data_IF_525921305013
#
_entry.id   IF_525921305013
#
_cell.length_a   1.000
_cell.length_b   1.000
_cell.length_c   1.000
_cell.angle_alpha   90.00
_cell.angle_beta   90.00
_cell.angle_gamma   90.00
#
_symmetry.space_group_name_H-M   'P 1'
#
loop_
_entity.id
_entity.type
_entity.pdbx_description
1 polymer ?
#
# COMPACT_ATOMS: atom_id res chain seq x y z
N UNK A 1 -24.76 -51.61 -79.57
CA UNK A 1 -23.42 -52.39 -79.19
C UNK A 1 -22.75 -51.77 -78.13
N UNK A 2 -22.67 -52.42 -76.88
CA UNK A 2 -21.74 -51.77 -75.63
C UNK A 2 -22.34 -50.55 -74.91
N UNK A 3 -22.41 -50.35 -73.96
CA UNK A 3 -22.05 -50.73 -72.64
C UNK A 3 -20.72 -50.24 -72.02
N UNK A 4 -20.37 -49.33 -71.24
CA UNK A 4 -19.88 -49.12 -70.00
C UNK A 4 -20.88 -47.91 -68.95
N UNK A 5 -20.65 -48.63 -67.64
CA UNK A 5 -20.06 -48.60 -66.61
C UNK A 5 -20.75 -47.35 -65.96
N UNK A 6 -22.07 -47.44 -65.03
CA UNK A 6 -22.13 -46.35 -63.98
C UNK A 6 -21.02 -46.44 -62.87
N UNK A 7 -20.26 -45.70 -62.38
CA UNK A 7 -19.20 -45.22 -61.21
C UNK A 7 -20.34 -45.08 -60.16
N UNK A 8 -20.19 -46.00 -59.08
CA UNK A 8 -20.73 -45.73 -57.96
C UNK A 8 -19.98 -45.39 -57.30
N UNK A 9 -19.83 -43.77 -56.64
CA UNK A 9 -19.34 -42.93 -55.74
C UNK A 9 -20.19 -43.01 -54.35
N UNK A 10 -19.96 -44.27 -53.68
CA UNK A 10 -20.30 -44.14 -52.49
C UNK A 10 -19.98 -42.64 -51.64
N UNK A 11 -20.74 -42.12 -51.38
CA UNK A 11 -20.86 -40.95 -50.70
C UNK A 11 -20.81 -41.66 -49.38
N UNK A 12 -19.44 -41.32 -48.49
CA UNK A 12 -19.04 -41.55 -47.21
C UNK A 12 -19.83 -40.45 -46.13
N UNK A 13 -20.82 -40.68 -45.37
CA UNK A 13 -21.25 -39.63 -44.46
C UNK A 13 -20.42 -39.08 -43.96
N UNK A 14 -19.51 -38.13 -43.81
CA UNK A 14 -18.34 -37.33 -42.94
C UNK A 14 -18.84 -37.22 -41.72
N UNK A 15 -18.47 -38.36 -40.46
CA UNK A 15 -18.84 -38.86 -39.09
C UNK A 15 -18.53 -36.97 -38.89
N UNK A 16 -19.10 -36.36 -38.58
CA UNK A 16 -19.52 -35.22 -38.20
C UNK A 16 -19.09 -35.39 -36.61
N UNK A 17 -17.76 -35.51 -36.34
CA UNK A 17 -17.62 -35.86 -34.51
C UNK A 17 -18.04 -34.63 -34.09
N UNK A 18 -19.06 -34.75 -33.36
CA UNK A 18 -19.97 -34.43 -32.58
C UNK A 18 -18.99 -34.44 -30.90
N UNK A 19 -18.03 -33.33 -31.25
CA UNK A 19 -17.59 -32.62 -29.60
C UNK A 19 -18.45 -32.70 -29.25
N UNK A 20 -18.15 -33.14 -27.73
CA UNK A 20 -19.47 -33.48 -26.51
C UNK A 20 -19.07 -32.01 -25.77
N UNK A 21 -20.40 -31.41 -26.56
CA UNK A 21 -20.20 -29.95 -25.75
C UNK A 21 -20.41 -30.47 -24.14
N UNK A 22 -19.54 -30.07 -23.08
CA UNK A 22 -18.89 -30.23 -21.97
C UNK A 22 -20.21 -30.37 -21.26
N UNK A 23 -21.13 -31.53 -20.99
CA UNK A 23 -22.45 -31.64 -20.24
C UNK A 23 -21.68 -31.31 -18.95
N UNK A 24 -20.47 -30.43 -18.31
CA UNK A 24 -20.51 -29.78 -17.03
C UNK A 24 -22.03 -29.79 -16.35
N UNK A 25 -22.37 -29.84 -15.09
CA UNK A 25 -23.63 -29.48 -15.12
C UNK A 25 -23.52 -28.19 -14.73
N UNK A 26 -24.08 -27.29 -15.09
CA UNK A 26 -24.42 -25.98 -14.66
C UNK A 26 -25.14 -25.60 -13.06
N UNK A 27 -24.54 -26.10 -12.28
CA UNK A 27 -25.48 -26.03 -10.90
C UNK A 27 -23.85 -26.39 -9.83
N UNK A 28 -23.05 -25.71 -10.07
CA UNK A 28 -22.03 -24.81 -8.65
C UNK A 28 -22.48 -23.09 -8.98
N UNK A 29 -23.50 -22.35 -8.56
CA UNK A 29 -23.16 -20.85 -8.38
C UNK A 29 -21.58 -20.67 -8.73
N UNK A 30 -21.12 -19.62 -8.95
CA UNK A 30 -19.65 -18.67 -9.25
C UNK A 30 -19.95 -18.34 -7.40
N UNK A 31 -18.80 -19.24 -6.89
CA UNK A 31 -18.02 -18.81 -5.80
C UNK A 31 -18.16 -17.79 -5.23
N UNK A 32 -17.65 -16.93 -6.18
CA UNK A 32 -17.08 -15.55 -6.08
C UNK A 32 -17.81 -14.58 -7.41
N UNK A 33 -19.14 -13.82 -7.49
CA UNK A 33 -20.10 -13.55 -8.64
C UNK A 33 -19.38 -11.90 -8.65
N UNK A 34 -19.31 -12.02 -9.80
CA UNK A 34 -18.53 -10.42 -10.21
C UNK A 34 -19.19 -9.35 -9.27
N UNK A 35 -18.24 -8.15 -9.25
CA UNK A 35 -18.78 -6.75 -8.39
C UNK A 35 -19.78 -6.14 -9.06
N UNK A 36 -20.63 -5.99 -8.51
CA UNK A 36 -22.17 -5.18 -9.07
C UNK A 36 -23.10 -6.38 -10.42
N UNK A 37 -22.39 -7.57 -10.09
CA UNK A 37 -23.61 -8.48 -10.92
C UNK A 37 -24.68 -8.78 -10.53
N UNK A 38 -25.83 -8.92 -10.87
CA UNK A 38 -27.46 -9.45 -10.30
C UNK A 38 -27.09 -10.14 -8.85
N UNK A 39 -27.20 -10.82 -8.94
CA UNK A 39 -26.52 -12.13 -8.28
C UNK A 39 -25.71 -11.58 -6.69
N UNK A 40 -24.44 -10.83 -7.33
CA UNK A 40 -23.89 -9.96 -5.73
C UNK A 40 -24.54 -8.99 -5.25
N UNK A 41 -25.54 -8.40 -6.12
CA UNK A 41 -26.71 -7.10 -5.68
C UNK A 41 -27.74 -7.82 -4.54
N UNK A 42 -27.94 -9.23 -5.21
CA UNK A 42 -28.93 -9.80 -4.25
C UNK A 42 -28.76 -10.46 -3.20
N UNK A 43 -27.71 -11.25 -3.24
CA UNK A 43 -26.78 -11.83 -2.21
C UNK A 43 -26.74 -10.59 -1.09
N UNK A 44 -25.97 -9.64 -1.78
CA UNK A 44 -25.69 -7.77 -0.32
C UNK A 44 -26.93 -7.54 0.29
N UNK A 45 -28.05 -8.04 -0.62
CA UNK A 45 -29.13 -7.45 -0.19
C UNK A 45 -29.87 -8.13 0.64
N UNK A 46 -29.78 -9.23 0.73
CA UNK A 46 -30.08 -10.72 2.14
C UNK A 46 -29.24 -10.47 2.98
N UNK A 47 -27.96 -10.08 2.70
CA UNK A 47 -27.09 -9.96 4.01
C UNK A 47 -27.59 -9.37 5.11
N UNK A 48 -27.66 -9.87 6.49
CA UNK A 48 -28.26 -9.52 7.66
C UNK A 48 -27.02 -8.26 8.01
N UNK A 49 -27.91 -6.93 8.34
CA UNK A 49 -27.05 -5.52 8.62
C UNK A 49 -25.72 -5.71 9.49
N UNK A 50 -26.16 -6.45 10.66
CA UNK A 50 -25.59 -7.33 11.65
C UNK A 50 -24.13 -8.31 10.97
N UNK A 51 -24.22 -9.26 10.36
CA UNK A 51 -23.03 -9.26 9.29
C UNK A 51 -22.18 -8.38 8.60
N UNK A 52 -22.92 -7.48 8.28
CA UNK A 52 -21.84 -6.64 7.54
C UNK A 52 -20.74 -6.66 8.59
N UNK A 53 -19.59 -6.45 8.54
CA UNK A 53 -18.13 -6.01 9.68
C UNK A 53 -18.01 -4.47 8.82
N UNK A 54 -19.06 -3.83 9.01
CA UNK A 54 -19.12 -2.06 8.87
C UNK A 54 -17.76 -1.68 9.69
N UNK A 55 -17.41 -2.29 10.68
CA UNK A 55 -16.36 -1.26 11.96
C UNK A 55 -15.03 -2.45 11.10
N UNK A 56 -14.59 -2.20 9.97
CA UNK A 56 -13.18 -2.13 9.48
C UNK A 56 -12.65 -1.15 9.90
N UNK A 57 -12.84 -1.12 11.16
CA UNK A 57 -11.79 0.12 11.83
C UNK A 57 -10.41 0.09 11.66
N UNK A 58 -10.06 1.51 11.20
CA UNK A 58 -8.13 1.88 10.85
C UNK A 58 -7.79 0.55 12.04
N UNK A 59 -6.78 -0.02 11.98
CA UNK A 59 -6.06 -0.83 13.07
C UNK A 59 -5.04 0.17 13.87
N UNK A 60 -5.39 0.28 15.45
CA UNK A 60 -4.47 0.56 15.60
C UNK A 60 -3.17 0.96 16.32
N UNK A 61 -2.32 1.44 16.12
CA UNK A 61 -1.19 1.66 16.45
C UNK A 61 -0.92 0.78 17.06
N UNK A 62 0.10 0.03 17.22
CA UNK A 62 0.72 -1.00 18.18
C UNK A 62 1.30 -0.54 19.06
N UNK A 63 1.53 -0.67 20.56
CA UNK A 63 1.83 -0.17 21.76
C UNK A 63 3.28 -1.00 21.65
N UNK A 64 4.35 -0.16 21.69
CA UNK A 64 5.57 -0.43 21.83
C UNK A 64 6.10 -0.35 23.27
N UNK A 65 5.68 -0.39 24.31
CA UNK A 65 6.34 -0.09 25.74
C UNK A 65 7.76 -0.81 25.92
N UNK A 66 8.98 -0.57 25.76
CA UNK A 66 10.00 -1.18 26.40
C UNK A 66 10.71 -1.94 25.22
N UNK A 67 10.76 -1.44 24.69
CA UNK A 67 12.29 -1.58 23.71
C UNK A 67 13.43 -0.26 23.74
N UNK A 68 14.48 -1.37 23.55
CA UNK A 68 15.56 -0.70 23.53
C UNK A 68 15.81 0.61 23.02
N UNK A 69 16.71 1.79 23.46
CA UNK A 69 16.64 2.68 22.49
C UNK A 69 17.54 2.35 21.39
N UNK A 70 18.53 2.10 21.18
CA UNK A 70 18.69 1.27 19.49
C UNK A 70 17.85 0.55 18.84
N UNK A 71 16.91 -0.65 19.30
CA UNK A 71 15.74 -1.09 18.78
C UNK A 71 15.17 0.18 17.94
N UNK A 72 14.58 1.38 19.05
CA UNK A 72 13.75 2.10 18.86
C UNK A 72 14.28 3.55 17.53
N UNK A 73 15.51 3.38 17.82
CA UNK A 73 16.22 4.01 16.88
C UNK A 73 16.43 3.28 15.18
N UNK A 74 16.71 1.91 15.46
CA UNK A 74 16.95 1.15 14.31
C UNK A 74 15.24 1.16 13.37
N UNK A 75 14.11 1.12 13.69
CA UNK A 75 12.82 1.01 13.70
C UNK A 75 12.46 2.55 12.75
N UNK A 76 12.79 3.58 13.47
CA UNK A 76 12.74 4.99 13.24
C UNK A 76 13.48 5.15 12.16
N UNK A 77 15.39 4.79 11.97
CA UNK A 77 15.47 4.50 10.18
C UNK A 77 14.84 4.22 9.62
N UNK A 78 13.93 2.89 9.79
CA UNK A 78 13.33 2.33 8.77
C UNK A 78 12.42 2.73 7.87
N UNK A 79 11.68 3.18 9.27
CA UNK A 79 10.13 4.12 8.81
C UNK A 79 10.26 5.25 8.25
N UNK A 80 11.08 6.04 8.54
CA UNK A 80 11.94 7.31 7.40
C UNK A 80 12.27 6.93 6.25
N UNK A 81 12.43 6.19 5.72
CA UNK A 81 13.10 5.46 5.21
C UNK A 81 12.21 4.62 3.95
N UNK A 82 11.31 4.12 4.65
CA UNK A 82 9.74 3.41 3.85
C UNK A 82 8.27 4.19 3.80
N UNK A 83 8.98 5.33 3.05
CA UNK A 83 7.34 6.52 2.98
C UNK A 83 6.22 6.39 1.42
N UNK A 84 5.46 6.55 1.27
CA UNK A 84 4.51 6.14 0.16
C UNK A 84 4.91 7.49 -1.14
N UNK A 85 5.82 8.34 -0.79
CA UNK A 85 6.31 9.47 -1.36
C UNK A 85 7.61 9.90 -1.11
N UNK A 86 8.45 9.92 -2.39
CA UNK A 86 9.89 10.12 -2.20
C UNK A 86 10.35 11.61 -1.53
N UNK A 87 9.33 12.67 -2.03
CA UNK A 87 9.21 14.14 -1.80
C UNK A 87 9.38 13.68 0.14
N UNK A 88 8.74 12.93 0.98
CA UNK A 88 8.51 12.80 2.22
C UNK A 88 9.69 12.06 2.71
N UNK A 89 10.27 10.85 1.59
CA UNK A 89 11.32 10.01 2.10
C UNK A 89 12.80 10.79 2.04
N UNK A 90 12.86 11.27 1.12
CA UNK A 90 14.25 12.44 1.32
C UNK A 90 14.29 13.17 2.42
N UNK A 91 13.29 14.03 2.85
CA UNK A 91 13.31 15.02 3.87
C UNK A 91 13.41 14.38 5.03
N UNK A 92 12.71 13.39 5.07
CA UNK A 92 13.01 12.37 6.71
C UNK A 92 14.01 11.29 6.83
N UNK A 93 14.47 10.84 5.88
CA UNK A 93 16.05 10.11 5.75
C UNK A 93 17.12 10.85 5.77
N UNK A 94 17.69 12.31 5.42
CA UNK A 94 18.39 12.88 5.61
C UNK A 94 18.25 13.82 7.20
N UNK A 95 17.04 13.87 7.27
CA UNK A 95 16.99 14.62 8.76
C UNK A 95 16.94 13.31 9.76
N UNK A 96 16.82 12.28 9.75
CA UNK A 96 16.73 11.04 10.43
C UNK A 96 18.95 10.80 10.41
N UNK A 97 19.69 10.54 9.66
CA UNK A 97 20.68 10.88 9.51
C UNK A 97 21.42 12.24 10.43
N UNK A 98 20.77 13.28 10.56
CA UNK A 98 21.92 14.25 11.11
C UNK A 98 21.00 14.54 12.53
N UNK A 99 20.04 14.24 12.78
CA UNK A 99 19.14 14.74 14.45
C UNK A 99 19.27 13.13 15.23
N UNK A 100 19.04 12.07 14.52
CA UNK A 100 19.20 10.70 15.58
C UNK A 100 19.84 10.32 16.15
N UNK A 101 21.36 10.36 16.04
CA UNK A 101 22.49 10.24 17.09
C UNK A 101 22.12 11.40 18.22
N UNK A 102 21.99 12.34 18.14
CA UNK A 102 21.87 13.07 19.39
C UNK A 102 20.50 13.19 20.09
N UNK A 103 19.20 12.68 19.56
CA UNK A 103 18.39 12.58 19.98
C UNK A 103 17.93 11.61 21.66
N UNK A 104 17.52 12.26 22.29
CA UNK A 104 17.06 11.24 23.46
C UNK A 104 15.76 11.12 22.92
N UNK A 105 15.27 9.74 24.20
CA UNK A 105 14.49 8.82 24.53
C UNK A 105 13.20 9.34 24.04
N UNK A 106 12.72 10.38 24.62
CA UNK A 106 11.35 11.07 24.60
C UNK A 106 11.12 11.65 23.30
N UNK A 107 12.40 12.47 22.64
CA UNK A 107 12.69 12.73 21.22
C UNK A 107 12.17 11.98 20.54
N UNK A 108 12.78 10.78 20.82
CA UNK A 108 12.76 9.92 19.50
C UNK A 108 11.00 9.16 19.36
N UNK A 109 10.84 9.26 21.13
CA UNK A 109 9.06 8.60 20.96
C UNK A 109 8.16 9.98 20.47
N UNK A 110 8.37 11.32 20.74
CA UNK A 110 7.81 12.41 19.91
C UNK A 110 7.99 12.11 18.86
N UNK A 111 9.22 11.49 17.68
CA UNK A 111 9.49 11.29 16.51
C UNK A 111 8.49 9.99 15.70
N UNK A 112 8.33 9.30 16.88
CA UNK A 112 7.60 8.54 16.20
C UNK A 112 6.05 8.55 16.24
N UNK A 113 5.57 9.52 16.81
CA UNK A 113 4.01 9.95 17.37
C UNK A 113 4.00 10.56 15.22
N UNK A 114 4.71 11.87 15.58
CA UNK A 114 4.72 12.34 14.08
C UNK A 114 5.25 11.71 12.97
N UNK A 115 5.78 10.40 12.78
CA UNK A 115 5.74 9.62 11.80
C UNK A 115 4.36 8.53 11.47
N UNK A 116 3.31 8.70 12.48
CA UNK A 116 2.16 7.82 11.96
C UNK A 116 1.03 8.90 11.09
N UNK A 117 1.54 10.13 11.09
CA UNK A 117 1.26 11.22 9.89
C UNK A 117 0.99 10.84 8.90
N UNK A 118 0.37 11.34 7.80
CA UNK A 118 0.21 10.85 6.37
C UNK A 118 1.23 11.88 5.87
N UNK A 119 1.84 11.25 4.65
CA UNK A 119 2.87 11.84 4.33
C UNK A 119 2.93 12.74 3.44
N UNK A 120 2.15 13.21 3.08
CA UNK A 120 1.67 14.40 2.44
C UNK A 120 1.66 15.86 2.70
N UNK A 121 1.13 15.40 4.47
CA UNK A 121 0.61 16.76 5.23
C UNK A 121 1.81 16.54 6.07
N UNK A 122 3.04 15.75 6.42
CA UNK A 122 4.26 15.71 6.69
C UNK A 122 4.87 16.74 5.82
N UNK A 123 5.01 16.67 4.67
CA UNK A 123 5.93 17.30 4.05
C UNK A 123 4.99 19.03 3.41
N UNK A 124 4.14 19.06 3.48
CA UNK A 124 3.49 20.48 3.34
C UNK A 124 3.26 21.38 5.03
N UNK A 125 3.55 20.70 5.56
CA UNK A 125 3.87 21.35 6.86
C UNK A 125 5.47 22.02 6.98
N UNK A 126 6.56 20.85 6.57
CA UNK A 126 7.68 21.46 6.56
C UNK A 126 8.02 22.50 5.62
N UNK A 127 7.00 22.38 4.71
CA UNK A 127 7.97 23.84 3.74
C UNK A 127 6.46 24.97 3.61
N UNK A 128 6.02 24.87 4.80
CA UNK A 128 4.95 25.91 5.04
C UNK A 128 4.00 25.96 3.95
N UNK A 129 3.17 25.54 3.43
CA UNK A 129 2.48 25.38 2.67
C UNK A 129 0.87 25.11 3.19
N UNK A 130 0.95 24.41 4.25
CA UNK A 130 -0.83 24.11 4.86
C UNK A 130 0.10 24.43 6.81
N UNK A 131 -1.01 25.09 7.15
CA UNK A 131 -0.68 25.48 8.79
C UNK A 131 -0.55 23.80 9.30
N UNK A 132 0.37 23.98 10.54
CA UNK A 132 0.61 23.18 11.27
C UNK A 132 -0.53 22.70 12.57
N UNK A 133 -0.73 21.41 12.59
CA UNK A 133 -1.98 21.43 13.68
C UNK A 133 -1.52 21.48 14.78
N UNK A 134 -2.37 21.90 15.78
CA UNK A 134 -1.39 22.83 17.15
C UNK A 134 -0.87 21.57 17.91
N UNK A 135 -1.38 20.48 17.94
CA UNK A 135 -0.13 19.39 18.75
C UNK A 135 1.24 19.19 18.34
N UNK A 136 1.34 19.84 17.11
CA UNK A 136 3.02 19.82 16.38
C UNK A 136 3.16 21.20 16.11
N UNK A 137 2.74 22.27 16.30
CA UNK A 137 2.99 23.81 16.34
C UNK A 137 4.14 24.31 17.13
N UNK A 138 3.78 23.39 18.71
CA UNK A 138 4.57 24.17 19.40
C UNK A 138 5.85 23.33 19.80
N UNK A 139 6.23 22.29 19.28
CA UNK A 139 7.00 21.05 18.98
C UNK A 139 8.27 21.77 18.49
N UNK A 140 9.47 21.49 19.38
CA UNK A 140 11.04 21.71 18.82
C UNK A 140 11.65 20.51 17.38
N UNK A 141 10.48 19.76 17.56
CA UNK A 141 10.66 18.66 16.00
C UNK A 141 10.25 19.90 15.04
N UNK A 142 9.08 19.70 14.93
CA UNK A 142 9.04 20.86 13.65
C UNK A 142 9.78 22.24 13.44
N UNK A 143 10.45 22.36 14.53
CA UNK A 143 10.95 23.63 14.26
C UNK A 143 12.43 23.34 13.52
N UNK A 144 12.77 22.38 13.88
CA UNK A 144 14.30 21.25 13.52
C UNK A 144 14.06 20.88 11.85
N UNK A 145 13.13 19.95 11.54
CA UNK A 145 12.04 19.94 10.36
C UNK A 145 12.00 21.28 9.36
N UNK A 146 11.36 22.29 9.50
CA UNK A 146 11.11 23.07 8.67
C UNK A 146 13.00 24.08 8.41
N UNK A 147 13.48 24.28 9.43
CA UNK A 147 15.47 24.58 9.17
C UNK A 147 15.71 23.80 8.43
N UNK A 148 15.27 22.21 8.65
CA UNK A 148 16.04 21.46 7.64
C UNK A 148 15.41 21.11 6.29
N UNK A 149 13.80 21.29 6.05
CA UNK A 149 13.94 21.27 5.24
C UNK A 149 13.83 22.91 3.87
N UNK A 150 14.07 24.24 4.82
CA UNK A 150 14.60 25.22 3.43
C UNK A 150 16.39 24.84 3.38
N UNK A 151 16.65 24.27 3.63
CA UNK A 151 18.04 23.93 2.75
C UNK A 151 18.62 25.15 2.50
N UNK A 152 18.84 25.46 3.45
CA UNK A 152 20.01 26.86 3.89
C UNK A 152 21.52 26.89 2.67
N UNK A 153 22.11 25.52 2.55
CA UNK A 153 23.25 25.46 2.21
C UNK A 153 23.20 25.08 0.90
N UNK A 154 21.60 25.15 0.18
CA UNK A 154 21.53 24.07 -1.33
C UNK A 154 22.21 23.09 -1.36
N UNK A 155 22.33 21.90 -0.48
CA UNK A 155 22.95 21.06 -0.85
C UNK A 155 22.02 19.75 -1.92
N UNK A 156 22.56 19.13 -2.41
CA UNK A 156 21.86 17.89 -3.37
C UNK A 156 21.24 16.79 -1.96
N UNK A 157 19.99 17.12 -2.02
CA UNK A 157 19.90 16.01 -1.12
C UNK A 157 19.24 14.72 -1.84
N UNK A 158 19.91 13.55 -1.43
CA UNK A 158 20.25 12.55 -2.13
C UNK A 158 19.75 10.65 -0.61
N UNK A 159 19.47 10.41 -0.66
CA UNK A 159 19.00 8.96 -0.08
C UNK A 159 20.06 8.56 0.88
N UNK A 160 20.65 8.71 2.01
CA UNK A 160 21.60 8.31 2.60
C UNK A 160 22.13 6.66 2.62
N UNK A 161 23.28 6.78 2.70
CA UNK A 161 23.91 5.21 2.97
C UNK A 161 23.87 5.05 4.32
N UNK A 162 23.07 3.55 4.18
CA UNK A 162 22.75 2.86 5.41
C UNK A 162 23.99 3.52 7.09
N UNK A 163 25.08 2.82 6.49
CA UNK A 163 26.28 2.96 6.56
C UNK A 163 26.85 4.49 7.65
N UNK A 164 26.20 5.44 7.11
CA UNK A 164 26.12 7.04 7.64
C UNK A 164 24.98 6.80 8.81
N UNK A 165 24.00 6.77 8.87
CA UNK A 165 23.03 6.65 9.74
C UNK A 165 23.12 5.78 11.02
N UNK A 166 23.99 4.60 10.89
CA UNK A 166 24.56 3.98 11.81
C UNK A 166 25.52 4.13 12.55
N UNK A 167 26.05 5.43 12.27
CA UNK A 167 27.42 5.81 13.34
C UNK A 167 26.77 6.65 14.76
#
# INVERSE_FOLDING_TARGET
MSAALRLLTRARPARLATRAFSTTPLARADPFPLPLSREMIEANKLRNPQDVVEEWGMPTPIDRTGETPQALRARLIYQTRKRGVLEADLLLSTFARDQLPGMDVAQMQEFDKFLDEPDWDIYYWCVDKKPVPERWAKTELMAKLRKHARNDEKVSRRMPELTEVLK
#
